data_IF_565399528878
#
_entry.id   IF_565399528878
#
_cell.length_a   1.000
_cell.length_b   1.000
_cell.length_c   1.000
_cell.angle_alpha   90.00
_cell.angle_beta   90.00
_cell.angle_gamma   90.00
#
_symmetry.space_group_name_H-M   'P 1'
#
loop_
_entity.id
_entity.type
_entity.pdbx_description
1 polymer ?
#
# COMPACT_ATOMS: atom_id res chain seq x y z
N UNK A 1 -15.32 -13.04 -0.13
CA UNK A 1 -14.51 -12.11 0.68
C UNK A 1 -14.77 -10.23 0.13
N UNK A 2 -15.68 -9.58 0.49
CA UNK A 2 -15.40 -8.83 -0.61
C UNK A 2 -14.42 -8.16 -0.40
N UNK A 3 -13.20 -7.56 -1.31
CA UNK A 3 -12.44 -7.27 -1.95
C UNK A 3 -12.41 -6.00 -1.32
N UNK A 4 -11.59 -5.05 -0.34
CA UNK A 4 -10.99 -4.36 -0.11
C UNK A 4 -10.97 -3.43 -1.44
N UNK A 5 -10.78 -3.69 -2.44
CA UNK A 5 -9.79 -3.23 -3.49
C UNK A 5 -10.89 -3.18 -4.85
N UNK A 6 -11.59 -2.39 -5.11
CA UNK A 6 -12.92 -2.52 -5.87
C UNK A 6 -13.72 -1.00 -6.73
N UNK A 7 -13.67 -0.70 -7.60
CA UNK A 7 -14.19 0.42 -8.13
C UNK A 7 -13.14 1.27 -8.33
N UNK A 8 -11.67 1.26 -9.01
CA UNK A 8 -10.68 1.91 -9.29
C UNK A 8 -10.14 2.03 -7.64
N UNK A 9 -10.67 2.08 -6.56
CA UNK A 9 -10.06 2.07 -5.50
C UNK A 9 -9.62 1.15 -4.42
N UNK A 10 -8.20 1.45 -3.59
CA UNK A 10 -7.97 0.50 -2.12
C UNK A 10 -8.99 1.13 -1.23
N UNK A 11 -9.52 0.65 -0.69
CA UNK A 11 -10.07 1.13 1.13
C UNK A 11 -9.63 0.54 2.29
N UNK A 12 -8.99 1.50 2.60
CA UNK A 12 -8.37 1.33 4.10
C UNK A 12 -9.08 1.19 5.24
N UNK A 13 -9.75 0.48 5.93
CA UNK A 13 -10.70 0.60 7.07
C UNK A 13 -10.10 -0.12 8.22
N UNK A 14 -10.50 0.19 9.70
CA UNK A 14 -10.28 -0.04 10.94
C UNK A 14 -8.60 0.24 11.37
N UNK A 15 -8.61 1.36 10.95
CA UNK A 15 -7.31 1.76 11.55
C UNK A 15 -7.16 2.62 12.77
N UNK A 16 -6.04 2.86 13.55
CA UNK A 16 -6.40 3.32 14.81
C UNK A 16 -7.23 4.83 15.43
N UNK A 17 -7.42 5.46 14.13
CA UNK A 17 -8.32 6.63 13.82
C UNK A 17 -9.99 6.38 13.49
N UNK A 18 -10.28 4.89 13.44
CA UNK A 18 -11.59 4.40 12.42
C UNK A 18 -11.94 5.23 11.59
N UNK A 19 -11.27 5.86 10.70
CA UNK A 19 -11.61 6.61 9.42
C UNK A 19 -11.42 5.13 8.15
N UNK A 20 -12.65 5.58 7.63
CA UNK A 20 -12.38 5.01 6.35
C UNK A 20 -11.54 5.82 5.83
N UNK A 21 -10.65 5.46 4.29
CA UNK A 21 -10.23 5.89 3.20
C UNK A 21 -10.22 5.27 2.50
N UNK A 22 -10.61 5.91 0.93
CA UNK A 22 -10.35 5.49 -0.07
C UNK A 22 -9.56 6.13 -0.59
N UNK A 23 -8.16 4.99 -1.77
CA UNK A 23 -6.86 5.48 -2.34
C UNK A 23 -7.42 4.99 -3.52
N UNK A 24 -7.75 5.80 -5.09
CA UNK A 24 -7.78 5.51 -5.76
C UNK A 24 -6.62 4.88 -6.35
N UNK A 25 -6.82 3.94 -7.38
CA UNK A 25 -5.67 3.27 -7.80
C UNK A 25 -5.78 2.74 -9.51
N UNK A 26 -4.74 2.71 -10.37
CA UNK A 26 -4.67 2.39 -11.44
C UNK A 26 -5.56 1.06 -11.73
N UNK A 27 -5.92 1.17 -12.90
CA UNK A 27 -7.30 0.01 -13.30
C UNK A 27 -6.34 -1.68 -13.38
N UNK A 28 -4.43 -0.62 -13.81
CA UNK A 28 -3.71 -2.22 -14.09
C UNK A 28 -3.73 -2.34 -12.50
N UNK A 29 -3.26 -1.44 -11.85
CA UNK A 29 -3.22 -1.91 -10.14
C UNK A 29 -4.30 -3.18 -10.13
N UNK A 30 -5.49 -2.35 -9.93
CA UNK A 30 -6.82 -3.22 -9.36
C UNK A 30 -6.61 -4.57 -9.91
N UNK A 31 -6.63 -4.64 -11.39
CA UNK A 31 -6.71 -6.53 -12.21
C UNK A 31 -5.74 -6.89 -11.91
N UNK A 32 -4.56 -6.78 -11.23
CA UNK A 32 -3.58 -7.42 -10.99
C UNK A 32 -3.56 -8.57 -9.67
N UNK A 33 -4.32 -7.04 -8.75
CA UNK A 33 -4.38 -7.50 -7.22
C UNK A 33 -5.60 -8.60 -7.25
N UNK A 34 -6.64 -8.22 -8.30
CA UNK A 34 -7.55 -9.29 -8.29
C UNK A 34 -7.17 -10.25 -8.83
N UNK A 35 -6.62 -10.40 -9.38
CA UNK A 35 -6.23 -11.78 -10.36
C UNK A 35 -5.13 -12.72 -9.43
N UNK A 36 -4.31 -12.20 -8.73
CA UNK A 36 -3.24 -12.49 -7.02
C UNK A 36 -4.42 -12.86 -6.23
N UNK A 37 -5.42 -12.65 -5.88
CA UNK A 37 -6.87 -12.93 -4.94
C UNK A 37 -7.26 -14.13 -5.68
N UNK A 38 -7.53 -14.36 -7.06
CA UNK A 38 -8.42 -15.28 -7.59
C UNK A 38 -7.07 -16.57 -7.06
N UNK A 39 -5.33 -16.47 -7.70
CA UNK A 39 -5.10 -17.36 -7.80
C UNK A 39 -4.22 -18.02 -6.63
N UNK A 40 -4.18 -17.06 -5.40
CA UNK A 40 -3.24 -17.46 -4.23
C UNK A 40 -4.30 -17.28 -3.21
N UNK A 41 -5.32 -16.18 -3.12
CA UNK A 41 -5.91 -16.26 -2.04
C UNK A 41 -5.27 -14.55 -1.62
N UNK A 42 -6.00 -13.73 -0.56
CA UNK A 42 -5.46 -13.35 0.25
C UNK A 42 -4.11 -12.85 0.74
N UNK A 43 -3.66 -11.77 0.60
CA UNK A 43 -1.86 -11.81 1.11
C UNK A 43 -1.73 -12.28 2.21
N UNK A 44 -1.01 -13.13 2.59
CA UNK A 44 -0.53 -13.36 4.54
C UNK A 44 0.82 -12.37 5.01
N UNK A 45 0.87 -12.95 6.01
CA UNK A 45 1.97 -11.78 6.64
C UNK A 45 3.45 -11.73 5.88
N UNK A 46 3.79 -10.89 5.41
CA UNK A 46 4.57 -10.74 4.08
C UNK A 46 6.01 -9.92 4.54
N UNK A 47 5.93 -9.71 5.89
CA UNK A 47 6.55 -8.45 6.48
C UNK A 47 8.64 -8.88 6.40
N UNK A 48 8.85 -10.43 6.46
CA UNK A 48 10.27 -11.19 6.27
C UNK A 48 10.27 -11.17 5.45
N UNK A 49 9.55 -11.36 3.72
CA UNK A 49 10.12 -11.80 2.65
C UNK A 49 10.04 -9.86 2.38
N UNK A 50 9.31 -8.69 2.95
CA UNK A 50 9.40 -7.25 2.59
C UNK A 50 10.86 -7.32 2.83
N UNK A 51 11.49 -7.74 4.31
CA UNK A 51 12.71 -6.89 4.82
C UNK A 51 13.90 -7.83 3.77
N UNK A 52 13.49 -9.30 3.25
CA UNK A 52 14.44 -9.22 2.49
C UNK A 52 14.88 -9.15 0.72
N UNK A 53 13.87 -8.35 0.50
CA UNK A 53 13.92 -7.34 -0.57
C UNK A 53 14.27 -6.61 -0.86
N UNK A 54 14.18 -5.38 0.75
CA UNK A 54 15.05 -4.50 1.13
C UNK A 54 16.22 -4.94 0.89
N UNK A 55 16.97 -5.74 1.87
CA UNK A 55 18.25 -5.97 2.10
C UNK A 55 18.97 -6.78 0.73
N UNK A 56 18.07 -7.71 -0.09
CA UNK A 56 18.78 -7.44 -1.97
C UNK A 56 18.73 -6.30 -2.55
N UNK A 57 17.79 -4.85 -2.06
CA UNK A 57 17.83 -4.13 -2.92
C UNK A 57 19.24 -3.22 -2.54
N UNK A 58 19.98 -3.88 -1.42
CA UNK A 58 20.49 -2.87 -0.54
C UNK A 58 20.56 -1.64 0.18
N UNK A 59 18.92 -1.74 0.25
CA UNK A 59 18.49 -0.39 1.49
C UNK A 59 19.00 -0.33 2.38
N UNK A 60 19.00 1.09 3.29
CA UNK A 60 19.52 1.01 4.48
C UNK A 60 18.57 1.32 4.94
N UNK A 61 17.54 0.77 5.75
CA UNK A 61 16.73 1.25 6.61
C UNK A 61 16.69 1.32 7.96
N UNK A 62 16.22 2.67 8.25
CA UNK A 62 16.00 2.32 9.92
C UNK A 62 15.59 1.29 10.92
N UNK A 63 15.76 0.59 11.35
CA UNK A 63 15.33 -0.62 12.18
C UNK A 63 14.06 -0.38 13.19
N UNK A 64 13.08 -1.08 12.64
CA UNK A 64 11.53 -0.71 12.85
C UNK A 64 10.91 0.67 12.33
N UNK A 65 10.97 1.08 10.68
CA UNK A 65 10.59 2.09 9.97
C UNK A 65 10.23 1.28 8.63
N UNK A 66 10.77 0.20 8.12
CA UNK A 66 10.60 -0.76 7.17
C UNK A 66 8.96 -0.30 6.47
N UNK A 67 8.12 -0.81 7.72
CA UNK A 67 6.97 -0.82 7.19
C UNK A 67 6.27 0.51 6.54
N UNK A 68 6.68 1.63 7.51
CA UNK A 68 6.50 3.17 7.41
C UNK A 68 7.48 3.73 6.05
N UNK A 69 8.42 3.28 5.75
CA UNK A 69 8.87 3.58 4.49
C UNK A 69 8.41 3.83 3.45
N UNK A 70 8.03 2.38 2.94
CA UNK A 70 6.55 2.80 1.68
C UNK A 70 5.71 3.73 1.75
N UNK A 71 5.47 3.78 2.76
CA UNK A 71 4.22 5.05 3.25
C UNK A 71 4.54 6.38 3.17
N UNK A 72 6.07 6.91 3.35
CA UNK A 72 6.53 7.74 3.19
C UNK A 72 7.21 7.91 1.49
N UNK A 73 7.68 6.96 1.27
CA UNK A 73 7.58 6.84 -0.15
C UNK A 73 6.97 7.54 -0.71
N UNK A 74 5.68 6.60 -0.72
CA UNK A 74 4.50 7.37 -1.55
C UNK A 74 3.78 8.91 -1.57
N UNK A 75 3.93 8.97 0.04
CA UNK A 75 3.65 10.68 0.41
C UNK A 75 4.42 11.28 -0.60
N UNK A 76 5.46 11.36 -0.49
CA UNK A 76 6.80 11.83 -1.07
C UNK A 76 6.55 12.34 -2.32
N UNK A 77 6.31 11.16 -3.29
CA UNK A 77 6.01 10.80 -4.64
C UNK A 77 4.97 11.35 -5.02
N UNK A 78 3.90 11.67 -4.00
CA UNK A 78 2.36 12.20 -3.91
C UNK A 78 2.67 13.55 -4.18
N UNK A 79 3.23 14.32 -3.34
CA UNK A 79 3.70 15.62 -3.09
C UNK A 79 4.72 15.66 -4.31
N UNK A 80 5.46 15.37 -4.72
CA UNK A 80 6.53 15.68 -5.48
C UNK A 80 5.68 15.47 -6.69
N UNK A 81 4.42 14.88 -7.14
CA UNK A 81 3.68 14.80 -8.29
C UNK A 81 2.80 16.01 -8.16
N UNK A 82 2.88 16.89 -7.41
CA UNK A 82 2.10 18.32 -7.42
C UNK A 82 0.44 17.45 -6.78
N UNK A 83 0.30 16.68 -5.54
CA UNK A 83 -0.84 16.33 -4.98
C UNK A 83 -1.19 17.51 -4.03
N UNK A 84 -1.98 18.16 -3.19
CA UNK A 84 -2.69 19.00 -2.68
C UNK A 84 -2.75 18.35 -1.46
N UNK A 85 -2.13 19.04 -0.20
CA UNK A 85 -1.57 18.50 0.93
C UNK A 85 -3.17 18.13 1.50
N UNK A 86 -4.46 18.85 1.27
CA UNK A 86 -5.35 18.62 1.86
C UNK A 86 -6.11 17.23 1.43
N UNK A 87 -5.29 16.76 0.02
CA UNK A 87 -6.04 15.19 -0.04
C UNK A 87 -5.63 13.94 1.31
N UNK A 88 -5.05 14.08 1.90
CA UNK A 88 -4.05 13.23 2.73
C UNK A 88 -4.69 12.85 4.05
N UNK A 89 -6.23 13.78 4.38
CA UNK A 89 -6.82 13.70 5.92
C UNK A 89 -8.10 12.60 5.93
#
# INVERSE_FOLDING_TARGET
MPSRVKGGAAHVINTKSKRRRSIPIPPELEARILQHFKAYGLFTNCRNAFDEAVDKAGLRLPAGQEAHVLRHTFASHFMANGGYILSLH
#
